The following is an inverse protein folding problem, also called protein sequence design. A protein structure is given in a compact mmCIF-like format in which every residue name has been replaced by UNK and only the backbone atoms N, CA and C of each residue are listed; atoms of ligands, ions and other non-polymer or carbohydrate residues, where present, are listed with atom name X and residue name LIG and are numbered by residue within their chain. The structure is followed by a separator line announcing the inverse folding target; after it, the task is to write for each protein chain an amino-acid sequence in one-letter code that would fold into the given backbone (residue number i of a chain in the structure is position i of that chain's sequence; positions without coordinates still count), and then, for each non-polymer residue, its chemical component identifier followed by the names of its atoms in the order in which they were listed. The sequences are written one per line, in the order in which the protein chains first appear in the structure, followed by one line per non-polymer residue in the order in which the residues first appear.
data_IF_873156592207
#
_entry.id   IF_873156592207
#
_cell.length_a   1.000
_cell.length_b   1.000
_cell.length_c   1.000
_cell.angle_alpha   90.00
_cell.angle_beta   90.00
_cell.angle_gamma   90.00
#
_symmetry.space_group_name_H-M   'P 1'
#
loop_
_entity.id
_entity.type
_entity.pdbx_description
1 polymer ?
#
# COMPACT_ATOMS: atom_id res chain seq x y z
N UNK A 1 11.53 -21.73 11.83
CA UNK A 1 11.81 -20.26 12.10
C UNK A 1 10.60 -19.51 11.56
N UNK A 2 9.99 -19.01 12.88
CA UNK A 2 8.77 -18.44 11.85
C UNK A 2 8.55 -17.49 10.92
N UNK A 3 8.09 -17.88 9.59
CA UNK A 3 8.29 -16.17 8.77
C UNK A 3 8.30 -15.21 9.07
N UNK A 4 8.39 -13.88 8.82
CA UNK A 4 8.84 -12.77 9.46
C UNK A 4 6.77 -12.10 8.71
N UNK A 5 6.16 -11.52 9.09
CA UNK A 5 4.83 -11.23 8.96
C UNK A 5 4.40 -10.06 7.81
N UNK A 6 4.53 -9.95 6.79
CA UNK A 6 4.14 -8.36 6.15
C UNK A 6 2.88 -8.56 5.94
N UNK A 7 2.53 -7.45 6.42
CA UNK A 7 1.15 -6.79 6.36
C UNK A 7 1.18 -5.64 4.95
N UNK A 8 0.39 -5.85 3.89
CA UNK A 8 0.31 -5.42 2.52
C UNK A 8 -1.35 -4.80 3.22
N UNK A 9 -1.14 -3.07 2.69
CA UNK A 9 -2.22 -2.58 2.66
C UNK A 9 -1.97 -1.85 1.37
N UNK A 10 -3.91 -2.17 1.07
CA UNK A 10 -4.62 -2.40 -0.05
C UNK A 10 -5.48 -1.16 -0.04
N UNK A 11 -6.30 -0.40 -0.86
CA UNK A 11 -7.18 0.45 -0.95
C UNK A 11 -7.21 1.44 -1.83
N UNK A 12 -8.24 2.13 -2.79
CA UNK A 12 -8.13 3.00 -2.95
C UNK A 12 -7.60 4.73 -2.58
N UNK A 13 -7.43 5.60 -3.32
CA UNK A 13 -6.32 6.87 -2.69
C UNK A 13 -7.35 7.57 -2.02
N UNK A 14 -6.88 8.11 -0.72
CA UNK A 14 -7.44 8.68 0.32
C UNK A 14 -8.51 7.76 1.51
N UNK A 15 -7.96 6.50 1.32
CA UNK A 15 -8.68 5.71 2.19
C UNK A 15 -8.38 5.40 3.32
N UNK A 16 -7.05 6.09 3.90
CA UNK A 16 -6.50 6.07 5.23
C UNK A 16 -5.20 5.07 5.53
N UNK A 17 -5.25 4.53 4.03
CA UNK A 17 -3.76 3.41 4.06
C UNK A 17 -2.64 3.72 4.76
N UNK A 18 -1.95 5.06 4.47
CA UNK A 18 -0.74 5.95 5.29
C UNK A 18 -0.90 6.38 6.14
N UNK A 19 -2.53 6.43 7.43
CA UNK A 19 -2.76 6.30 8.75
C UNK A 19 -2.32 5.18 9.38
N UNK A 20 -2.51 3.93 8.61
CA UNK A 20 -2.52 2.24 9.08
C UNK A 20 -0.96 2.17 8.90
N UNK A 21 -0.64 2.37 8.22
CA UNK A 21 1.29 2.03 8.23
C UNK A 21 1.51 2.73 8.93
N UNK A 22 2.30 4.40 9.21
CA UNK A 22 2.49 5.33 10.02
C UNK A 22 2.35 4.49 11.27
N UNK A 23 0.87 4.25 11.77
CA UNK A 23 0.88 3.68 13.33
C UNK A 23 1.44 2.70 13.08
N UNK A 24 1.56 1.58 12.24
CA UNK A 24 2.25 0.50 12.69
C UNK A 24 3.78 0.26 12.75
N UNK A 25 4.31 1.25 11.93
CA UNK A 25 5.51 1.39 12.19
C UNK A 25 5.73 2.23 13.40
N UNK A 26 5.15 3.14 14.10
CA UNK A 26 5.38 2.70 15.58
C UNK A 26 5.19 1.67 16.35
N UNK A 27 4.33 1.18 16.16
CA UNK A 27 4.29 -0.39 17.04
C UNK A 27 5.61 -1.32 16.73
N UNK A 28 6.46 -1.22 15.83
CA UNK A 28 7.95 -1.79 15.35
C UNK A 28 7.58 -1.97 14.12
N UNK A 29 6.54 -2.23 12.80
CA UNK A 29 7.27 -2.28 12.25
C UNK A 29 7.75 -1.58 11.21
N UNK A 30 8.80 -2.33 10.45
CA UNK A 30 8.93 -2.08 9.82
C UNK A 30 8.73 -1.43 8.70
N UNK A 31 8.93 -0.08 7.59
CA UNK A 31 7.95 0.45 6.93
C UNK A 31 8.47 0.75 5.37
N UNK A 32 7.80 0.17 4.52
CA UNK A 32 7.79 0.07 3.29
C UNK A 32 6.86 1.01 2.29
N UNK A 33 6.73 1.45 1.45
CA UNK A 33 5.93 2.35 0.70
C UNK A 33 6.28 1.75 -1.06
N UNK A 34 5.06 1.45 -1.67
CA UNK A 34 5.12 1.50 -3.36
C UNK A 34 5.54 2.51 -3.52
N UNK A 35 4.85 3.40 -3.56
CA UNK A 35 5.46 4.72 -4.36
C UNK A 35 6.49 5.25 -4.16
N UNK A 36 6.99 4.86 -2.62
CA UNK A 36 8.49 5.30 -2.86
C UNK A 36 9.30 4.48 -3.47
N UNK A 37 9.24 2.88 -3.33
CA UNK A 37 10.42 2.29 -4.63
C UNK A 37 10.03 2.64 -6.05
N UNK A 38 8.94 3.36 -6.45
CA UNK A 38 8.65 4.24 -7.84
C UNK A 38 9.67 4.94 -7.82
N UNK A 39 9.20 6.11 -6.71
CA UNK A 39 9.77 7.15 -6.59
C UNK A 39 11.78 7.49 -6.98
N UNK A 40 11.89 6.66 -6.00
CA UNK A 40 13.82 5.93 -6.20
C UNK A 40 13.84 5.34 -7.61
N UNK A 41 13.26 4.63 -7.83
CA UNK A 41 13.52 4.45 -9.70
C UNK A 41 13.59 5.72 -10.17
N UNK A 42 12.29 6.63 -10.25
CA UNK A 42 12.24 7.56 -11.16
C UNK A 42 13.80 8.67 -10.90
N UNK A 43 14.44 8.59 -9.70
CA UNK A 43 15.28 9.09 -9.48
C UNK A 43 16.70 8.56 -10.42
N UNK A 44 16.46 7.07 -10.07
CA UNK A 44 17.29 6.43 -10.87
C UNK A 44 17.17 6.82 -12.40
N UNK A 45 16.63 6.77 -13.01
CA UNK A 45 16.48 6.89 -14.34
C UNK A 45 16.29 8.50 -14.56
N UNK A 46 16.85 9.47 -13.86
CA UNK A 46 16.72 11.23 -13.97
C UNK A 46 15.41 11.82 -14.36
N UNK A 47 14.45 11.06 -13.74
CA UNK A 47 13.05 11.56 -14.08
C UNK A 47 12.78 12.48 -12.38
N UNK A 48 12.13 13.65 -13.42
CA UNK A 48 11.04 14.39 -12.12
C UNK A 48 10.03 13.73 -11.19
N UNK A 49 9.79 13.31 -10.09
CA UNK A 49 9.08 12.79 -9.41
C UNK A 49 7.41 13.58 -9.06
N UNK A 50 6.93 13.96 -10.40
CA UNK A 50 5.91 14.30 -10.60
C UNK A 50 4.92 13.20 -10.68
N UNK A 51 3.62 13.30 -10.30
CA UNK A 51 2.14 12.22 -10.55
C UNK A 51 1.87 12.16 -12.02
N UNK A 52 2.37 12.71 -13.11
CA UNK A 52 2.06 12.50 -14.33
C UNK A 52 3.78 11.29 -14.71
N UNK A 53 4.71 11.74 -14.27
CA UNK A 53 5.58 10.92 -14.56
C UNK A 53 5.78 9.35 -13.63
N UNK A 54 5.60 9.86 -12.03
CA UNK A 54 5.31 8.61 -11.81
C UNK A 54 4.39 7.44 -11.68
N UNK A 55 3.12 8.29 -12.28
CA UNK A 55 2.41 7.55 -13.10
C UNK A 55 2.74 6.27 -14.24
N UNK A 56 3.05 7.11 -15.27
CA UNK A 56 3.92 6.88 -16.59
C UNK A 56 4.82 5.95 -16.16
N UNK A 57 5.66 5.52 -15.56
CA UNK A 57 6.63 5.12 -14.77
C UNK A 57 6.22 3.79 -14.35
N UNK A 58 5.16 3.96 -13.28
CA UNK A 58 4.38 2.56 -12.84
C UNK A 58 3.87 2.28 -14.37
N UNK A 59 3.38 2.43 -14.80
CA UNK A 59 2.69 1.91 -16.29
C UNK A 59 3.44 1.16 -16.75
N UNK A 60 4.78 1.74 -17.47
CA UNK A 60 5.50 1.02 -17.95
C UNK A 60 6.43 0.05 -17.29
N UNK A 61 6.93 0.11 -16.04
CA UNK A 61 7.48 -0.94 -14.96
C UNK A 61 6.44 -2.22 -15.13
N UNK A 62 4.91 -1.97 -15.23
CA UNK A 62 4.19 -3.29 -15.21
C UNK A 62 4.16 -3.99 -16.80
N UNK A 63 4.51 -2.85 -17.64
CA UNK A 63 4.53 -3.36 -19.15
C UNK A 63 5.75 -4.40 -19.40
N UNK A 64 6.59 -3.66 -18.97
CA UNK A 64 8.01 -4.11 -19.44
C UNK A 64 8.07 -5.47 -18.31
N UNK A 65 7.90 -5.42 -17.53
CA UNK A 65 8.57 -6.52 -16.12
C UNK A 65 7.70 -7.41 -15.98
N UNK A 66 6.24 -7.18 -15.66
CA UNK A 66 4.99 -7.56 -15.58
C UNK A 66 4.25 -6.66 -14.30
N UNK A 67 2.95 -7.62 -13.79
CA UNK A 67 2.26 -6.86 -12.94
C UNK A 67 2.94 -7.09 -12.13
N UNK A 68 3.83 -7.23 -11.46
CA UNK A 68 4.63 -7.54 -9.85
C UNK A 68 5.43 -6.21 -10.15
N UNK A 69 5.88 -6.01 -11.11
CA UNK A 69 7.21 -5.04 -11.05
C UNK A 69 7.54 -4.40 -10.09
N UNK A 70 6.61 -3.60 -9.37
CA UNK A 70 7.00 -2.73 -7.98
C UNK A 70 7.55 -3.14 -7.00
N UNK A 71 6.72 -4.64 -6.54
CA UNK A 71 6.71 -5.74 -5.57
C UNK A 71 8.39 -5.76 -5.84
N UNK A 72 8.98 -6.52 -6.85
CA UNK A 72 10.14 -6.76 -7.21
C UNK A 72 11.26 -5.75 -6.55
N UNK A 73 11.01 -4.47 -6.69
CA UNK A 73 11.56 -3.29 -6.62
C UNK A 73 11.86 -3.16 -4.76
N UNK A 74 10.20 -3.33 -4.29
CA UNK A 74 10.17 -3.43 -2.90
C UNK A 74 10.94 -4.90 -2.51
N UNK A 75 11.19 -5.60 -3.01
CA UNK A 75 11.65 -7.08 -2.42
C UNK A 75 13.27 -6.75 -2.57
N UNK A 76 13.85 -6.56 -3.38
CA UNK A 76 15.21 -5.83 -3.37
C UNK A 76 16.10 -5.18 -2.06
N UNK A 77 14.98 -4.34 -1.85
CA UNK A 77 15.12 -3.27 -0.61
C UNK A 77 15.12 -3.90 0.58
N UNK A 78 13.80 -4.90 0.47
CA UNK A 78 13.89 -5.62 1.77
C UNK A 78 15.24 -7.00 2.10
N UNK A 79 15.57 -7.66 1.37
CA UNK A 79 16.59 -8.42 0.99
C UNK A 79 17.83 -8.00 1.22
N UNK A 80 18.40 -6.59 1.58
CA UNK A 80 19.53 -5.91 1.20
C UNK A 80 19.41 -5.61 2.83
N UNK A 81 18.25 -4.95 3.39
CA UNK A 81 17.98 -4.56 4.76
C UNK A 81 18.32 -6.08 5.99
N UNK A 82 18.11 -6.86 5.77
CA UNK A 82 18.90 -7.79 6.22
C UNK A 82 17.75 -8.31 7.57
N UNK A 83 17.05 -7.52 7.85
CA UNK A 83 16.27 -7.37 9.14
C UNK A 83 15.18 -8.82 9.02
N UNK A 84 14.92 -9.46 10.21
CA UNK A 84 13.41 -9.95 10.47
C UNK A 84 12.49 -9.76 10.98
N UNK A 85 12.16 -8.56 11.00
CA UNK A 85 11.17 -7.46 11.39
C UNK A 85 10.18 -7.71 10.72
N UNK A 86 9.01 -7.93 11.73
CA UNK A 86 7.69 -7.19 10.67
C UNK A 86 7.76 -6.48 9.72
N UNK A 87 6.81 -6.54 8.73
CA UNK A 87 6.88 -5.11 8.19
C UNK A 87 5.59 -5.01 7.60
N UNK A 88 5.18 -4.07 7.33
CA UNK A 88 3.96 -3.20 6.84
C UNK A 88 4.27 -2.51 4.94
N UNK A 89 3.69 -2.98 4.21
CA UNK A 89 3.89 -2.71 3.00
C UNK A 89 2.66 -1.60 2.65
N UNK A 90 2.41 -0.53 2.05
CA UNK A 90 1.82 0.21 2.19
C UNK A 90 1.57 0.60 0.36
N UNK A 91 0.56 0.29 -0.07
CA UNK A 91 0.07 0.77 -1.26
C UNK A 91 0.33 -0.63 -2.44
N UNK A 92 -0.35 -1.86 -1.78
CA UNK A 92 -0.28 -2.71 -3.05
C UNK A 92 -1.31 -2.52 -3.87
N UNK A 93 -1.15 -2.84 -5.14
CA UNK A 93 -2.18 -2.51 -5.99
C UNK A 93 -2.89 -3.68 -7.28
N UNK A 94 -1.93 -4.89 -7.02
CA UNK A 94 -2.41 -6.17 -7.80
C UNK A 94 -1.94 -7.70 -6.91
N UNK A 95 -2.90 -8.22 -7.49
CA UNK A 95 -2.46 -9.97 -6.44
C UNK A 95 -0.67 -10.39 -7.33
N UNK A 96 -0.69 -10.05 -7.92
CA UNK A 96 0.70 -10.78 -8.37
C UNK A 96 1.93 -9.81 -7.55
N UNK A 97 1.62 -8.60 -7.23
CA UNK A 97 2.31 -7.84 -6.24
C UNK A 97 2.27 -8.80 -4.87
N UNK A 98 1.42 -9.18 -4.19
CA UNK A 98 1.00 -10.25 -3.29
C UNK A 98 2.08 -11.19 -3.37
N UNK A 99 2.04 -12.38 -4.40
CA UNK A 99 2.19 -13.31 -4.78
C UNK A 99 4.03 -13.30 -4.80
N UNK A 100 4.50 -12.22 -4.92
CA UNK A 100 5.80 -11.96 -5.28
C UNK A 100 6.07 -12.10 -3.45
N UNK A 101 5.54 -11.22 -2.87
CA UNK A 101 6.09 -10.86 -1.49
C UNK A 101 5.87 -12.36 -0.33
N UNK A 102 4.88 -12.94 -0.92
CA UNK A 102 4.82 -14.30 -0.53
C UNK A 102 6.13 -15.28 -0.48
N UNK A 103 6.93 -15.02 -1.29
CA UNK A 103 7.90 -15.84 -1.36
C UNK A 103 9.07 -15.49 0.08
N UNK A 104 8.91 -14.67 0.29
CA UNK A 104 10.18 -13.89 1.99
C UNK A 104 9.22 -13.65 3.13
N UNK A 105 7.98 -14.19 3.09
CA UNK A 105 7.37 -13.75 4.27
C UNK A 105 6.05 -14.58 4.60
N UNK A 106 5.39 -14.21 5.61
CA UNK A 106 4.13 -14.71 5.64
C UNK A 106 2.97 -13.39 5.78
N UNK A 107 2.43 -13.07 4.41
CA UNK A 107 1.71 -12.15 3.68
C UNK A 107 0.35 -11.92 4.26
N UNK A 108 0.06 -10.87 4.94
CA UNK A 108 -1.52 -10.84 4.67
C UNK A 108 -1.65 -9.45 4.71
N UNK A 109 -3.03 -9.28 3.64
CA UNK A 109 -3.59 -8.01 2.71
C UNK A 109 -4.72 -7.19 3.82
N UNK A 110 -4.61 -6.16 4.26
CA UNK A 110 -5.85 -5.58 5.12
C UNK A 110 -6.19 -4.32 3.75
N UNK A 111 -7.03 -4.75 3.55
CA UNK A 111 -7.73 -3.25 2.57
C UNK A 111 -8.55 -2.61 3.66
N UNK A 112 -8.28 -1.26 3.12
CA UNK A 112 -8.64 0.12 3.83
C UNK A 112 -10.17 0.37 2.53
N UNK A 113 -11.00 0.65 3.06
CA UNK A 113 -12.40 0.85 2.21
C UNK A 113 -12.74 2.13 2.60
N UNK A 114 -13.16 3.59 2.07
CA UNK A 114 -13.85 4.87 2.36
C UNK A 114 -14.48 5.23 0.73
N UNK A 115 -15.67 5.60 1.25
CA UNK A 115 -16.35 6.34 -0.02
C UNK A 115 -15.89 6.95 -0.65
N UNK A 116 -15.78 7.66 -2.23
CA UNK A 116 -15.38 8.07 -2.61
C UNK A 116 -15.77 9.55 -1.95
N UNK A 117 -16.45 10.36 -1.68
CA UNK A 117 -17.08 11.22 -0.89
C UNK A 117 -15.73 11.73 0.40
N UNK A 118 -15.71 10.86 0.72
CA UNK A 118 -14.60 10.57 2.39
C UNK A 118 -13.31 10.43 1.60
N UNK A 119 -13.17 9.96 0.53
CA UNK A 119 -11.84 9.83 0.20
C UNK A 119 -11.58 11.27 -0.49
N UNK A 120 -11.79 11.76 -1.35
CA UNK A 120 -11.88 13.14 -2.08
C UNK A 120 -11.74 14.32 -0.84
N UNK A 121 -12.37 14.12 0.20
CA UNK A 121 -12.49 14.98 1.10
C UNK A 121 -11.35 14.94 2.57
N UNK A 122 -10.72 13.43 2.23
CA UNK A 122 -9.46 13.04 2.98
C UNK A 122 -8.49 13.72 1.86
N UNK A 123 -8.28 13.74 0.77
CA UNK A 123 -7.19 14.16 0.05
C UNK A 123 -7.25 15.57 -0.28
N UNK A 124 -7.96 15.98 -0.27
CA UNK A 124 -8.12 17.49 -0.18
C UNK A 124 -7.90 17.82 1.41
N UNK A 125 -7.97 17.88 2.62
CA UNK A 125 -7.48 18.01 3.84
C UNK A 125 -5.96 17.88 4.05
N UNK A 126 -5.42 16.69 3.02
CA UNK A 126 -4.31 16.59 3.69
C UNK A 126 -2.87 17.50 2.96
N UNK A 127 -3.23 18.43 2.47
CA UNK A 127 -2.23 19.72 2.58
C UNK A 127 -0.80 18.87 1.28
N UNK A 128 -0.93 18.08 0.74
CA UNK A 128 -0.12 17.22 -0.02
C UNK A 128 -0.02 17.85 -1.90
N UNK A 129 1.04 18.26 -2.22
CA UNK A 129 1.28 18.58 -3.60
C UNK A 129 0.81 17.96 -4.23
N UNK A 130 0.21 16.60 -4.30
CA UNK A 130 -0.39 15.36 -4.89
C UNK A 130 -2.31 15.23 -4.59
N UNK A 131 -2.39 16.38 -3.98
CA UNK A 131 -3.91 16.56 -3.46
C UNK A 131 -4.71 16.95 -4.70
N UNK A 132 -5.83 16.32 -5.51
CA UNK A 132 -6.24 16.57 -6.51
C UNK A 132 -6.92 17.92 -6.02
N UNK A 133 -6.97 18.22 -7.51
CA UNK A 133 -7.40 20.22 -7.25
C UNK A 133 -8.87 20.19 -7.71
N UNK A 134 -9.42 19.24 -8.66
CA UNK A 134 -10.63 18.88 -9.04
C UNK A 134 -11.22 17.57 -8.80
N UNK A 135 -12.48 17.54 -9.36
CA UNK A 135 -13.49 15.51 -9.30
C UNK A 135 -12.99 15.32 -10.28
N UNK A 136 -12.23 15.61 -11.50
CA UNK A 136 -12.05 15.04 -12.32
C UNK A 136 -10.52 14.98 -12.30
N UNK A 137 -9.54 15.60 -12.03
CA UNK A 137 -8.36 15.12 -11.34
C UNK A 137 -8.47 13.52 -10.72
N UNK A 138 -10.00 13.71 -9.65
CA UNK A 138 -9.98 12.25 -8.69
C UNK A 138 -10.09 10.97 -9.59
N UNK A 139 -11.40 11.49 -10.07
CA UNK A 139 -11.57 10.52 -11.38
C UNK A 139 -10.85 9.61 -11.40
N UNK A 140 -9.74 10.95 -12.48
CA UNK A 140 -8.77 10.21 -13.66
C UNK A 140 -7.55 9.45 -12.45
N UNK A 141 -7.14 10.00 -11.32
CA UNK A 141 -6.99 8.87 -10.14
C UNK A 141 -7.34 7.65 -10.22
N UNK A 142 -8.74 7.60 -9.66
CA UNK A 142 -9.17 6.49 -9.46
C UNK A 142 -9.33 5.78 -10.61
N UNK A 143 -9.25 6.20 -11.88
CA UNK A 143 -9.62 5.16 -13.33
C UNK A 143 -8.02 4.65 -13.48
N UNK A 144 -7.16 5.08 -13.01
CA UNK A 144 -5.82 4.53 -13.11
C UNK A 144 -5.07 3.55 -12.20
N UNK A 145 -5.43 3.89 -10.83
CA UNK A 145 -5.61 2.61 -9.50
C UNK A 145 -6.69 1.31 -10.40
N UNK A 146 -7.62 1.49 -11.08
CA UNK A 146 -8.78 0.70 -11.00
C UNK A 146 -8.19 -0.49 -12.57
N UNK A 147 -6.85 0.46 -13.19
CA UNK A 147 -6.40 -0.44 -14.90
C UNK A 147 -5.48 -0.98 -13.88
N UNK A 148 -4.76 -0.57 -12.79
CA UNK A 148 -3.19 -2.07 -12.65
C UNK A 148 -3.98 -2.78 -11.62
N UNK A 149 -5.10 -3.20 -11.42
CA UNK A 149 -5.53 -4.44 -10.80
C UNK A 149 -6.21 -4.16 -9.25
N UNK A 150 -6.52 -2.91 -8.64
CA UNK A 150 -6.62 -2.52 -7.40
C UNK A 150 -7.82 -3.11 -6.94
N UNK A 151 -9.03 -3.30 -7.77
CA UNK A 151 -9.93 -3.66 -7.24
C UNK A 151 -10.16 -5.63 -6.87
N UNK A 152 -9.09 -5.89 -7.85
CA UNK A 152 -8.83 -7.41 -7.58
C UNK A 152 -8.66 -7.52 -5.91
N UNK A 153 -7.23 -6.46 -5.78
CA UNK A 153 -6.35 -6.74 -4.66
C UNK A 153 -7.55 -6.07 -3.28
N UNK A 154 -8.31 -5.50 -3.26
CA UNK A 154 -9.17 -5.22 -2.47
C UNK A 154 -10.40 -6.24 -2.48
N UNK A 155 -10.99 -6.96 -3.88
CA UNK A 155 -11.68 -8.28 -3.37
C UNK A 155 -11.21 -8.85 -2.52
N UNK A 156 -10.04 -9.57 -2.61
CA UNK A 156 -9.16 -10.81 -2.06
C UNK A 156 -8.71 -10.67 -1.08
N UNK A 157 -8.93 -9.42 -0.01
CA UNK A 157 -8.18 -9.14 1.28
C UNK A 157 -8.35 -10.03 2.12
N UNK A 158 -7.34 -10.45 2.94
CA UNK A 158 -7.72 -11.49 3.86
C UNK A 158 -8.69 -10.74 5.08
N UNK A 159 -8.34 -9.16 5.07
CA UNK A 159 -9.17 -8.37 6.41
C UNK A 159 -9.49 -7.22 5.47
N UNK A 160 -10.74 -6.42 5.76
CA UNK A 160 -11.15 -4.97 5.47
C UNK A 160 -11.64 -4.06 6.45
N UNK A 161 -11.37 -2.92 6.50
CA UNK A 161 -11.80 -1.74 7.21
C UNK A 161 -12.62 -1.04 6.73
N UNK A 162 -13.76 -1.03 6.80
CA UNK A 162 -14.37 0.52 6.63
C UNK A 162 -14.59 2.05 6.91
N UNK A 163 -13.78 2.50 6.48
CA UNK A 163 -12.87 3.87 7.37
C UNK A 163 -13.89 5.05 6.76
N UNK A 164 -15.62 4.46 6.45
CA UNK A 164 -16.73 5.93 6.19
C UNK A 164 -16.58 7.34 7.43
N UNK A 165 -16.64 6.43 8.63
CA UNK A 165 -17.47 7.32 10.16
C UNK A 165 -16.48 7.04 11.01
N UNK A 166 -14.96 5.96 10.65
CA UNK A 166 -13.92 5.77 11.63
C UNK A 166 -13.31 7.67 11.94
N UNK A 167 -12.65 7.35 13.41
CA UNK A 167 -12.07 8.59 14.01
C UNK A 167 -10.48 8.07 13.25
N UNK A 168 -9.92 9.01 13.92
CA UNK A 168 -8.20 8.27 13.20
C UNK A 168 -7.75 7.33 14.16
N UNK A 169 -8.22 7.73 15.42
CA UNK A 169 -7.35 6.58 16.76
C UNK A 169 -8.39 5.73 16.32
N UNK A 170 -9.69 5.50 16.33
CA UNK A 170 -10.58 4.06 15.86
C UNK A 170 -9.98 3.40 14.76
N UNK A 171 -9.73 3.87 13.71
CA UNK A 171 -8.85 3.44 12.55
C UNK A 171 -7.89 2.27 12.51
N UNK A 172 -7.22 3.15 13.36
CA UNK A 172 -5.52 2.46 13.79
C UNK A 172 -6.12 1.89 14.69
N UNK A 173 -6.70 1.76 15.99
CA UNK A 173 -6.93 0.55 16.72
C UNK A 173 -7.29 -0.71 16.27
N UNK A 174 -8.66 -0.37 15.40
CA UNK A 174 -9.38 -2.17 14.32
C UNK A 174 -8.13 -2.41 13.68
N UNK A 175 -7.11 -1.56 12.96
CA UNK A 175 -6.10 -1.98 12.10
C UNK A 175 -5.33 -2.99 12.83
N UNK A 176 -4.57 -2.40 14.31
CA UNK A 176 -3.86 -3.14 14.82
C UNK A 176 -4.30 -3.88 15.62
N UNK A 177 -5.60 -4.14 15.79
CA UNK A 177 -6.52 -5.36 16.10
C UNK A 177 -6.50 -6.27 15.76
N UNK A 178 -6.51 -6.30 14.25
CA UNK A 178 -6.20 -7.38 13.36
C UNK A 178 -5.17 -7.81 12.92
N UNK A 179 -3.82 -7.25 12.51
CA UNK A 179 -2.18 -7.59 13.21
C UNK A 179 -2.15 -8.21 14.47
N UNK A 180 -2.71 -7.93 15.16
CA UNK A 180 -2.72 -8.32 16.68
C UNK A 180 -2.63 -9.77 16.69
N UNK A 181 -3.83 -10.12 15.91
CA UNK A 181 -4.89 -11.42 15.46
C UNK A 181 -3.35 -12.41 14.73
N UNK A 182 -3.20 -11.97 13.40
CA UNK A 182 -1.90 -12.11 12.81
C UNK A 182 -0.96 -12.66 13.09
N UNK A 183 -0.15 -11.82 13.69
CA UNK A 183 0.84 -11.98 14.73
C UNK A 183 0.86 -13.41 16.00
N UNK A 184 -0.36 -13.46 16.12
CA UNK A 184 -0.71 -14.58 17.15
C UNK A 184 -0.51 -15.93 16.22
N UNK A 185 -1.28 -15.89 15.00
CA UNK A 185 -1.40 -17.31 14.25
C UNK A 185 0.26 -17.48 13.74
N UNK A 186 0.89 -16.46 13.32
CA UNK A 186 2.04 -16.78 13.07
C UNK A 186 2.59 -16.80 14.07
N UNK A 187 2.71 -16.98 15.43
CA UNK A 187 3.33 -17.52 16.39
C UNK A 187 3.44 -19.45 16.69
N UNK A 188 1.57 -19.52 16.40
CA UNK A 188 1.07 -21.05 16.54
C UNK A 188 1.33 -22.29 15.39
N UNK A 189 2.10 -21.53 14.21
CA UNK A 189 2.56 -22.03 12.75
C UNK A 189 4.10 -22.43 12.64
#
# INVERSE_FOLDING_TARGET
MSKRLIVCLTGMPGAGKSTVASFLKEKGFAMVTMGDAVREEAKRQGLEPTDSNLGKLMIKLRQDLGQGAVAHLVLQKLTRDGSHDNVVIDGIRSIPEVEILKKVGNVKVLAIHASRDTRFKHLANRGRSDAPASSDEFAGRDKRELSVGISEAIALADETISNNDLTLEQLKQHAYDIVKGWLREAKDS
#
